data_IF_262742191183
#
_entry.id   IF_262742191183
#
_cell.length_a   1.000
_cell.length_b   1.000
_cell.length_c   1.000
_cell.angle_alpha   90.00
_cell.angle_beta   90.00
_cell.angle_gamma   90.00
#
_symmetry.space_group_name_H-M   'P 1'
#
loop_
_entity.id
_entity.type
_entity.pdbx_description
1 polymer ?
#
# COMPACT_ATOMS: atom_id res chain seq x y z
N UNK A 1 -1.79 9.00 -3.77
CA UNK A 1 -1.37 8.61 -2.53
C UNK A 1 -0.70 9.27 -1.40
N UNK A 2 -0.51 8.35 -0.26
CA UNK A 2 0.80 9.61 0.68
C UNK A 2 2.40 10.03 0.42
N UNK A 3 2.69 11.06 0.38
CA UNK A 3 3.77 11.35 0.22
C UNK A 3 4.90 10.51 0.67
N UNK A 4 6.25 10.46 0.01
CA UNK A 4 7.90 9.82 0.36
C UNK A 4 8.61 11.20 0.61
N UNK A 5 9.53 10.82 1.72
CA UNK A 5 10.22 12.03 2.40
C UNK A 5 10.61 12.77 1.34
N UNK A 6 11.35 11.84 0.56
CA UNK A 6 12.07 12.50 -1.15
C UNK A 6 11.56 13.59 -1.81
N UNK A 7 9.89 13.14 -1.76
CA UNK A 7 9.23 13.87 -2.45
C UNK A 7 9.02 15.12 -2.46
N UNK A 8 9.04 16.36 -3.39
CA UNK A 8 9.49 17.72 -3.73
C UNK A 8 7.77 18.07 -3.25
N UNK A 9 6.25 17.25 -3.65
CA UNK A 9 5.39 17.65 -3.47
C UNK A 9 5.01 16.92 -2.03
N UNK A 10 3.77 17.06 -1.43
CA UNK A 10 3.22 16.41 -0.78
C UNK A 10 2.07 15.37 -1.48
N UNK A 11 1.51 14.13 -1.06
CA UNK A 11 0.28 13.40 -1.62
C UNK A 11 -0.99 13.71 -1.05
N UNK A 12 -2.04 13.22 -1.90
CA UNK A 12 -3.01 14.19 -1.54
C UNK A 12 -3.51 13.53 -0.04
N UNK A 13 -3.01 12.59 0.90
CA UNK A 13 -3.69 12.15 2.00
C UNK A 13 -2.88 13.15 3.11
N UNK A 14 -1.84 13.98 2.33
CA UNK A 14 -0.88 14.96 3.58
C UNK A 14 -1.89 15.72 4.40
N UNK A 15 -3.03 16.24 3.84
CA UNK A 15 -3.96 17.58 4.06
C UNK A 15 -4.77 16.44 5.60
N UNK A 16 -4.79 15.55 5.65
CA UNK A 16 -5.09 14.34 6.90
C UNK A 16 -4.75 13.87 7.88
N UNK A 17 -3.46 13.52 6.97
CA UNK A 17 -2.49 12.52 7.97
C UNK A 17 -1.31 13.68 8.54
N UNK A 18 -0.91 13.19 9.71
CA UNK A 18 0.02 14.21 10.41
C UNK A 18 -0.49 14.71 11.87
N UNK A 19 0.57 15.25 12.57
CA UNK A 19 0.67 15.50 13.82
C UNK A 19 -0.57 16.59 13.83
N UNK A 20 -1.73 16.12 14.92
CA UNK A 20 -2.53 17.28 14.87
C UNK A 20 -4.13 17.43 13.97
N UNK A 21 -3.50 16.65 12.60
CA UNK A 21 -4.68 16.69 11.87
C UNK A 21 -5.49 15.32 12.36
N UNK A 22 -6.35 15.26 10.92
CA UNK A 22 -7.56 14.12 11.32
C UNK A 22 -7.26 12.75 11.69
N UNK A 23 -6.42 12.34 10.92
CA UNK A 23 -5.61 11.40 11.78
C UNK A 23 -4.73 11.51 12.15
N UNK A 24 -4.28 11.88 12.99
CA UNK A 24 -3.49 12.20 14.06
C UNK A 24 -2.52 11.59 14.35
N UNK A 25 -1.39 11.48 13.52
CA UNK A 25 -0.08 10.32 13.93
C UNK A 25 0.86 10.47 15.58
N UNK A 26 0.47 11.37 16.02
CA UNK A 26 0.58 10.98 17.73
C UNK A 26 -0.19 10.38 18.05
N UNK A 27 -1.62 10.21 17.89
CA UNK A 27 -2.28 9.17 18.43
C UNK A 27 -2.08 7.58 17.88
N UNK A 28 -2.16 7.87 17.00
CA UNK A 28 -1.83 5.86 15.78
C UNK A 28 -0.68 6.27 15.29
N UNK A 29 -0.24 4.50 14.51
CA UNK A 29 0.77 4.16 14.17
C UNK A 29 -0.06 3.89 12.52
N UNK A 30 0.05 4.92 11.70
CA UNK A 30 -0.23 4.86 10.23
C UNK A 30 0.46 4.25 9.51
N UNK A 31 -0.32 3.25 8.58
CA UNK A 31 0.70 2.57 7.45
C UNK A 31 0.00 2.87 6.56
N UNK A 32 0.37 3.05 5.33
CA UNK A 32 0.22 2.99 4.39
C UNK A 32 0.97 2.26 3.40
N UNK A 33 0.44 1.27 1.95
CA UNK A 33 1.22 -0.05 1.77
C UNK A 33 1.16 0.74 0.20
N UNK A 34 2.09 0.63 -0.64
CA UNK A 34 1.96 0.38 -2.07
C UNK A 34 1.62 -0.83 -2.66
N UNK A 35 0.83 -1.02 -3.46
CA UNK A 35 -0.07 -2.02 -4.12
C UNK A 35 1.07 -2.92 -5.12
N UNK A 36 0.94 -3.98 -4.90
CA UNK A 36 1.38 -4.57 -5.94
C UNK A 36 1.07 -4.74 -7.13
N UNK A 37 2.08 -4.05 -8.38
CA UNK A 37 1.74 -3.90 -9.69
C UNK A 37 2.04 -2.59 -9.90
N UNK A 38 1.94 -1.23 -8.87
CA UNK A 38 2.21 -0.47 -8.72
C UNK A 38 3.48 0.58 -9.34
N UNK A 39 5.05 -0.29 -9.27
CA UNK A 39 5.95 0.23 -9.44
C UNK A 39 6.60 1.48 -8.46
N UNK A 40 6.30 1.70 -7.17
CA UNK A 40 6.42 2.21 -6.41
C UNK A 40 6.72 1.79 -5.00
N UNK A 41 8.37 1.06 -5.41
CA UNK A 41 8.56 0.21 -3.72
C UNK A 41 8.14 -0.69 -3.66
N UNK A 42 6.89 -1.51 -4.77
CA UNK A 42 6.79 -2.76 -4.28
C UNK A 42 6.89 -3.07 -5.81
N UNK A 43 7.07 -4.65 -5.91
CA UNK A 43 6.66 -5.42 -7.53
C UNK A 43 5.90 -5.33 -8.17
N UNK A 44 6.30 -5.12 -9.36
CA UNK A 44 6.09 -4.28 -10.72
C UNK A 44 6.13 -4.88 -12.07
N UNK A 45 5.09 -5.20 -12.64
CA UNK A 45 5.53 -4.88 -14.55
C UNK A 45 7.52 -4.34 -14.98
N UNK A 46 7.13 -3.22 -14.14
CA UNK A 46 9.28 -3.15 -14.58
C UNK A 46 10.33 -3.53 -13.35
N UNK A 47 9.98 -4.57 -12.82
CA UNK A 47 10.68 -5.12 -11.82
C UNK A 47 11.20 -6.26 -12.30
N UNK A 48 12.24 -6.34 -12.33
CA UNK A 48 13.26 -7.81 -12.32
C UNK A 48 12.36 -9.24 -12.30
N UNK A 49 12.51 -10.09 -13.69
CA UNK A 49 11.73 -10.79 -13.36
C UNK A 49 13.33 -12.02 -13.24
N UNK A 50 13.42 -12.95 -11.78
CA UNK A 50 14.21 -13.88 -11.88
C UNK A 50 13.92 -15.14 -13.03
N UNK A 51 13.27 -14.97 -13.55
CA UNK A 51 13.07 -16.68 -14.09
C UNK A 51 13.01 -16.32 -15.58
N UNK A 52 13.17 -15.10 -15.78
CA UNK A 52 13.76 -14.32 -17.37
C UNK A 52 15.04 -13.72 -17.24
N UNK A 53 16.25 -14.13 -16.64
CA UNK A 53 17.37 -13.14 -16.80
C UNK A 53 17.42 -12.04 -16.11
N UNK A 54 16.59 -11.76 -15.09
CA UNK A 54 16.43 -10.31 -14.58
C UNK A 54 16.04 -8.99 -15.00
N UNK A 55 15.19 -9.80 -16.62
CA UNK A 55 14.64 -8.81 -17.28
C UNK A 55 13.10 -8.06 -16.79
N UNK A 56 12.68 -7.12 -16.92
CA UNK A 56 11.40 -6.54 -16.34
C UNK A 56 9.95 -7.58 -16.85
N UNK A 57 9.34 -7.57 -15.79
CA UNK A 57 8.10 -8.68 -15.98
C UNK A 57 7.34 -8.45 -17.20
N UNK A 58 7.06 -6.76 -17.99
CA UNK A 58 6.53 -6.42 -18.58
C UNK A 58 4.94 -7.08 -18.80
N UNK A 59 4.63 -7.60 -19.73
CA UNK A 59 3.20 -8.25 -20.07
C UNK A 59 3.34 -9.67 -19.21
N UNK A 60 4.25 -10.23 -19.16
CA UNK A 60 4.10 -11.16 -17.99
C UNK A 60 3.85 -11.37 -16.42
N UNK A 61 4.06 -10.08 -16.37
CA UNK A 61 3.73 -9.58 -14.76
C UNK A 61 2.14 -10.53 -14.25
N UNK A 62 2.33 -11.32 -13.50
CA UNK A 62 0.80 -11.52 -12.74
C UNK A 62 -0.19 -10.71 -12.83
N UNK A 63 -1.38 -11.55 -12.92
CA UNK A 63 -2.78 -10.31 -12.80
C UNK A 63 -2.75 -10.66 -11.11
N UNK A 64 -2.75 -9.20 -10.80
CA UNK A 64 -3.26 -8.86 -9.14
C UNK A 64 -4.62 -8.69 -9.09
N UNK A 65 -5.40 -8.66 -7.74
CA UNK A 65 -6.29 -8.58 -8.15
C UNK A 65 -6.51 -7.84 -6.39
N UNK A 66 -7.68 -6.85 -6.17
CA UNK A 66 -7.83 -6.50 -4.74
C UNK A 66 -7.32 -7.24 -3.32
N UNK A 67 -8.32 -8.70 -3.62
CA UNK A 67 -8.10 -9.46 -3.01
C UNK A 67 -6.58 -10.08 -2.47
N UNK A 68 -5.42 -10.02 -3.38
CA UNK A 68 -4.38 -10.35 -3.22
C UNK A 68 -3.45 -8.88 -2.74
N UNK A 69 -4.15 -7.93 -3.35
CA UNK A 69 -3.84 -6.92 -1.98
C UNK A 69 -3.50 -6.60 -1.23
N UNK A 70 -4.99 -7.18 -0.67
CA UNK A 70 -5.63 -7.24 0.98
C UNK A 70 -4.60 -8.21 1.81
N UNK A 71 -4.37 -9.40 1.12
CA UNK A 71 -3.28 -10.46 1.63
C UNK A 71 -2.13 -9.93 1.70
N UNK A 72 -1.34 -9.31 0.68
CA UNK A 72 -0.44 -8.51 0.92
C UNK A 72 -0.04 -7.84 2.27
N UNK A 73 -1.10 -6.92 2.30
CA UNK A 73 -1.70 -6.19 3.69
C UNK A 73 -1.31 -6.83 5.08
N UNK A 74 -2.02 -7.97 4.74
CA UNK A 74 -2.47 -8.79 6.10
C UNK A 74 -1.18 -9.33 6.87
N UNK A 75 -0.46 -9.63 5.43
CA UNK A 75 1.18 -10.08 6.00
C UNK A 75 2.05 -9.49 6.36
N UNK A 76 1.68 -8.04 6.05
CA UNK A 76 2.75 -6.88 6.46
C UNK A 76 2.52 -7.13 7.85
N UNK A 77 0.83 -6.47 8.71
CA UNK A 77 0.68 -6.38 9.27
C UNK A 77 0.78 -7.59 10.73
N UNK A 78 0.95 -8.71 10.10
CA UNK A 78 1.32 -10.21 10.72
C UNK A 78 2.72 -9.84 11.13
N UNK A 79 3.92 -9.45 10.04
CA UNK A 79 5.12 -9.09 10.32
C UNK A 79 4.93 -7.72 11.22
N UNK A 80 4.42 -6.94 11.33
CA UNK A 80 4.72 -5.98 12.23
C UNK A 80 4.39 -6.04 13.60
N UNK A 81 3.31 -7.14 13.80
CA UNK A 81 3.32 -7.68 15.26
C UNK A 81 1.73 -7.37 15.25
N UNK A 82 1.15 -6.43 14.63
CA UNK A 82 -0.41 -5.69 14.47
C UNK A 82 -1.80 -6.89 14.70
N UNK A 83 -2.35 -7.28 15.20
CA UNK A 83 -3.34 -8.29 15.87
C UNK A 83 -4.46 -7.57 15.32
N UNK A 84 -4.80 -6.36 15.76
CA UNK A 84 -6.20 -5.48 15.77
C UNK A 84 -5.50 -4.21 14.98
N UNK A 85 -6.75 -3.71 13.90
CA UNK A 85 -6.31 -2.13 13.16
C UNK A 85 -7.73 -1.63 13.74
N UNK A 86 -7.71 -0.31 14.15
CA UNK A 86 -8.30 0.54 14.84
C UNK A 86 -9.31 0.97 13.42
N UNK A 87 -8.66 1.07 12.46
CA UNK A 87 -9.51 1.20 11.35
C UNK A 87 -8.22 1.40 10.12
N UNK A 88 -9.54 0.98 9.19
CA UNK A 88 -8.97 0.88 7.82
C UNK A 88 -9.64 1.39 6.86
N UNK A 89 -8.62 2.53 6.43
CA UNK A 89 -9.23 3.92 5.39
C UNK A 89 -9.39 3.67 3.94
N UNK A 90 -9.68 4.04 3.09
CA UNK A 90 -9.42 4.17 1.53
C UNK A 90 -10.35 4.77 0.75
N UNK A 91 -9.77 5.67 -0.13
CA UNK A 91 -10.60 6.28 -1.14
C UNK A 91 -10.63 5.72 -2.70
N UNK A 92 -11.74 5.82 -3.40
CA UNK A 92 -11.66 4.72 -4.69
C UNK A 92 -10.99 3.30 -4.73
N UNK A 93 -9.95 3.36 -5.45
CA UNK A 93 -9.51 1.49 -5.39
C UNK A 93 -9.04 1.22 -3.89
N UNK A 94 -8.48 2.27 -3.31
CA UNK A 94 -8.30 2.00 -1.68
C UNK A 94 -9.46 1.70 -1.10
N UNK A 95 -10.71 2.35 -0.88
CA UNK A 95 -12.18 1.72 -0.72
C UNK A 95 -12.51 0.62 -0.83
N UNK A 96 -11.76 0.05 -2.27
CA UNK A 96 -12.42 -1.18 -2.48
C UNK A 96 -11.67 -2.24 -1.24
N UNK A 97 -10.27 -2.09 -1.96
CA UNK A 97 -9.26 -2.65 -0.38
C UNK A 97 -9.72 -2.86 0.34
N UNK A 98 -10.45 -1.40 1.87
CA UNK A 98 -11.14 -1.10 3.15
C UNK A 98 -12.00 -2.30 3.38
N UNK A 99 -13.62 -2.28 1.55
CA UNK A 99 -14.59 -3.46 2.30
C UNK A 99 -13.99 -4.47 1.81
N UNK A 100 -12.50 -5.02 0.57
CA UNK A 100 -12.11 -6.25 1.24
C UNK A 100 -11.41 -6.66 2.52
N UNK A 101 -11.05 -6.24 3.53
CA UNK A 101 -10.78 -5.91 4.70
C UNK A 101 -11.75 -6.59 5.60
N UNK A 102 -13.54 -6.29 5.47
CA UNK A 102 -14.06 -6.84 5.92
C UNK A 102 -14.64 -7.94 5.60
N UNK A 103 -14.04 -8.68 4.73
CA UNK A 103 -14.83 -10.04 4.13
C UNK A 103 -14.13 -11.40 4.89
#
# INVERSE_FOLDING_TARGET
GYHHEDDKKAGWWDSCIGPGKAIDTNKFFVVALNNIGGCSGSTGPTSPNPENDNRPYGPDFPLVTVRDWVKTQAMLSDRLGISVWYAVVGGSLGGMQALQWSV
#
